data_IF_257993142110
#
_entry.id   IF_257993142110
#
_cell.length_a   1.000
_cell.length_b   1.000
_cell.length_c   1.000
_cell.angle_alpha   90.00
_cell.angle_beta   90.00
_cell.angle_gamma   90.00
#
_symmetry.space_group_name_H-M   'P 1'
#
loop_
_entity.id
_entity.type
_entity.pdbx_description
1 polymer ?
#
# COMPACT_ATOMS: atom_id res chain seq x y z
N UNK A 1 -14.26 -19.15 -6.62
CA UNK A 1 -14.97 -18.36 -7.21
C UNK A 1 -16.53 -18.78 -7.02
N UNK A 2 -17.20 -20.50 -7.62
CA UNK A 2 -18.18 -21.08 -7.44
C UNK A 2 -19.39 -20.25 -5.78
N UNK A 3 -18.11 -20.79 -4.88
CA UNK A 3 -19.08 -20.15 -3.79
C UNK A 3 -19.26 -18.79 -3.28
N UNK A 4 -18.37 -17.51 -3.53
CA UNK A 4 -17.97 -16.12 -3.71
C UNK A 4 -17.82 -15.49 -4.95
N UNK A 5 -18.46 -14.93 -5.93
CA UNK A 5 -18.28 -14.92 -7.24
C UNK A 5 -17.72 -13.61 -7.38
N UNK A 6 -18.04 -12.68 -6.48
CA UNK A 6 -18.03 -10.93 -6.21
C UNK A 6 -17.03 -10.88 -5.31
N UNK A 7 -15.70 -11.70 -4.72
CA UNK A 7 -14.85 -11.31 -3.46
C UNK A 7 -13.70 -11.55 -4.02
N UNK A 8 -13.34 -10.00 -3.93
CA UNK A 8 -11.85 -9.24 -4.71
C UNK A 8 -10.59 -10.00 -3.80
N UNK A 9 -9.63 -10.58 -4.28
CA UNK A 9 -8.61 -11.01 -4.27
C UNK A 9 -7.59 -10.31 -4.34
N UNK A 10 -6.56 -9.93 -3.02
CA UNK A 10 -5.57 -9.53 -2.80
C UNK A 10 -3.99 -10.25 -2.92
N UNK A 11 -3.66 -10.39 -3.83
CA UNK A 11 -2.56 -11.26 -3.62
C UNK A 11 -1.09 -10.60 -3.53
N UNK A 12 -0.25 -11.12 -2.31
CA UNK A 12 1.03 -10.20 -1.92
C UNK A 12 2.06 -11.00 -2.59
N UNK A 13 2.81 -9.68 -3.85
CA UNK A 13 4.18 -9.99 -4.33
C UNK A 13 5.02 -9.09 -3.68
N UNK A 14 6.54 -9.89 -3.47
CA UNK A 14 7.32 -8.90 -3.12
C UNK A 14 8.62 -8.87 -4.04
N UNK A 15 8.51 -8.85 -5.21
CA UNK A 15 9.42 -8.80 -6.61
C UNK A 15 9.31 -9.69 -7.41
N UNK A 16 10.12 -9.89 -8.19
CA UNK A 16 10.70 -10.81 -9.29
C UNK A 16 10.62 -12.42 -8.57
N UNK A 17 10.06 -13.73 -9.63
CA UNK A 17 9.93 -14.96 -9.07
C UNK A 17 11.46 -15.10 -8.30
N UNK A 18 12.64 -14.98 -8.44
CA UNK A 18 13.99 -15.37 -7.69
C UNK A 18 13.81 -14.32 -6.52
N UNK A 19 12.95 -13.14 -6.38
CA UNK A 19 13.13 -12.19 -5.45
C UNK A 19 11.80 -13.07 -4.41
N UNK A 20 10.67 -13.35 -4.91
CA UNK A 20 9.85 -14.83 -4.29
C UNK A 20 10.49 -15.46 -3.42
N UNK A 21 11.06 -16.96 -4.42
CA UNK A 21 11.54 -17.27 -3.77
C UNK A 21 12.75 -17.27 -2.55
N UNK A 22 13.42 -16.22 -2.79
CA UNK A 22 14.45 -16.00 -2.15
C UNK A 22 13.74 -15.59 -0.69
N UNK A 23 13.11 -14.42 -0.56
CA UNK A 23 12.58 -13.90 0.34
C UNK A 23 11.54 -14.68 1.69
N UNK A 24 10.67 -15.47 0.45
CA UNK A 24 9.18 -16.16 0.74
C UNK A 24 8.97 -17.74 0.82
N UNK A 25 10.42 -18.34 0.44
CA UNK A 25 10.32 -20.08 -0.07
C UNK A 25 9.73 -20.72 -1.06
N UNK A 26 8.87 -19.51 -2.08
CA UNK A 26 8.24 -19.87 -3.26
C UNK A 26 7.63 -18.54 -4.36
N UNK A 27 7.63 -19.27 -5.43
CA UNK A 27 7.41 -18.42 -6.34
C UNK A 27 5.66 -17.84 -6.18
N UNK A 28 5.32 -17.20 -5.27
CA UNK A 28 4.02 -16.28 -5.60
C UNK A 28 3.46 -16.35 -6.52
N UNK A 29 4.03 -15.53 -7.82
CA UNK A 29 3.63 -15.69 -9.02
C UNK A 29 3.19 -16.27 -9.89
N UNK A 30 4.26 -17.34 -10.25
CA UNK A 30 4.02 -18.38 -11.06
C UNK A 30 2.92 -19.43 -10.71
N UNK A 31 3.00 -19.40 -9.39
CA UNK A 31 1.39 -20.45 -8.35
C UNK A 31 0.10 -19.36 -9.11
N UNK A 32 -0.10 -18.24 -8.24
CA UNK A 32 -1.14 -17.80 -8.65
C UNK A 32 -1.80 -17.12 -9.76
N UNK A 33 -0.82 -16.76 -11.11
CA UNK A 33 -0.79 -16.53 -12.08
C UNK A 33 -1.81 -17.65 -13.30
N UNK A 34 -1.59 -18.86 -12.88
CA UNK A 34 -2.12 -19.68 -13.21
C UNK A 34 -3.49 -19.81 -13.06
N UNK A 35 -4.08 -19.46 -11.71
CA UNK A 35 -5.09 -19.96 -11.23
C UNK A 35 -6.45 -18.62 -11.42
N UNK A 36 -5.58 -17.24 -11.45
CA UNK A 36 -5.97 -16.13 -11.81
C UNK A 36 -5.95 -15.47 -13.20
N UNK A 37 -5.56 -16.04 -14.02
CA UNK A 37 -5.52 -15.47 -15.22
C UNK A 37 -6.74 -14.81 -15.61
N UNK A 38 -6.33 -13.42 -16.20
CA UNK A 38 -7.88 -12.74 -16.84
C UNK A 38 -8.75 -12.73 -15.71
N UNK A 39 -8.60 -12.90 -14.60
CA UNK A 39 -9.80 -13.01 -13.30
C UNK A 39 -9.67 -11.16 -12.93
N UNK A 40 -10.85 -10.45 -13.31
CA UNK A 40 -11.25 -8.95 -13.07
C UNK A 40 -11.36 -8.93 -11.07
N UNK A 41 -11.40 -9.70 -10.24
CA UNK A 41 -11.69 -9.76 -9.08
C UNK A 41 -10.06 -9.97 -8.67
N UNK A 42 -9.10 -9.97 -9.19
CA UNK A 42 -7.93 -10.03 -8.35
C UNK A 42 -7.15 -9.45 -9.08
N UNK A 43 -6.02 -8.82 -7.93
CA UNK A 43 -5.39 -7.75 -8.01
C UNK A 43 -3.78 -8.55 -7.31
N UNK A 44 -2.67 -8.08 -7.87
CA UNK A 44 -1.66 -8.31 -6.87
C UNK A 44 -1.13 -6.99 -6.10
N UNK A 45 -0.73 -7.44 -4.93
CA UNK A 45 -0.03 -6.29 -3.63
C UNK A 45 1.30 -6.23 -3.96
N UNK A 46 1.90 -5.52 -5.21
CA UNK A 46 3.46 -5.70 -4.83
C UNK A 46 4.13 -4.92 -3.98
N UNK A 47 4.66 -5.55 -3.08
CA UNK A 47 5.40 -4.65 -2.40
C UNK A 47 6.76 -4.09 -2.24
N UNK A 48 7.12 -2.80 -2.40
CA UNK A 48 8.54 -2.50 -3.32
C UNK A 48 9.38 -2.17 -1.98
N UNK A 49 10.48 -2.68 -2.47
CA UNK A 49 11.71 -2.70 -1.38
C UNK A 49 13.01 -1.89 -1.88
N UNK A 50 13.83 -1.40 -1.04
CA UNK A 50 14.72 -0.42 -1.52
C UNK A 50 15.76 -0.77 -2.66
N UNK A 51 15.77 -2.49 -2.72
CA UNK A 51 16.41 -3.18 -3.58
C UNK A 51 15.89 -3.52 -5.01
N UNK A 52 14.36 -3.39 -4.96
CA UNK A 52 13.47 -3.53 -5.71
C UNK A 52 13.02 -2.56 -7.08
N UNK A 53 13.79 -1.12 -6.24
CA UNK A 53 13.09 0.14 -7.18
C UNK A 53 13.76 -0.04 -8.88
N UNK A 54 14.57 -1.00 -9.28
CA UNK A 54 14.69 -0.89 -10.74
C UNK A 54 14.33 -2.12 -11.72
N UNK A 55 13.62 -2.66 -10.71
CA UNK A 55 13.06 -4.03 -11.41
C UNK A 55 11.15 -3.69 -11.76
N UNK A 56 10.77 -2.55 -10.99
CA UNK A 56 9.73 -2.20 -11.01
C UNK A 56 8.61 -3.22 -12.13
N UNK A 57 9.15 -2.28 -13.43
CA UNK A 57 8.40 -2.04 -14.93
C UNK A 57 8.71 -3.77 -15.14
N UNK A 58 9.40 -4.74 -15.41
CA UNK A 58 9.36 -6.07 -15.52
C UNK A 58 8.53 -6.41 -14.74
N UNK A 59 8.15 -6.23 -13.71
CA UNK A 59 7.13 -7.30 -13.21
C UNK A 59 5.61 -6.74 -13.65
N UNK A 60 5.88 -5.50 -13.26
CA UNK A 60 3.78 -4.95 -13.70
C UNK A 60 3.96 -5.24 -15.26
N UNK A 61 4.60 -5.37 -16.31
CA UNK A 61 4.87 -5.80 -17.70
C UNK A 61 4.99 -7.59 -17.56
N UNK A 62 5.07 -8.50 -16.68
CA UNK A 62 4.43 -9.66 -16.38
C UNK A 62 3.10 -9.47 -15.86
N UNK A 63 2.97 -8.87 -14.97
CA UNK A 63 1.27 -8.92 -14.36
C UNK A 63 0.03 -8.36 -15.53
N UNK A 64 0.72 -7.37 -16.46
CA UNK A 64 -0.36 -7.45 -17.64
C UNK A 64 -0.87 -8.08 -18.66
N UNK A 65 0.71 -9.02 -18.64
CA UNK A 65 0.61 -10.04 -19.73
C UNK A 65 -0.43 -11.11 -19.02
N UNK A 66 -0.56 -11.03 -17.87
CA UNK A 66 -1.99 -12.25 -17.15
C UNK A 66 -3.19 -11.66 -16.99
N UNK A 67 -3.41 -10.27 -18.01
CA UNK A 67 -4.45 -9.39 -17.37
C UNK A 67 -5.01 -9.64 -16.11
N UNK A 68 -4.13 -9.47 -15.22
CA UNK A 68 -4.62 -8.80 -13.64
C UNK A 68 -4.09 -7.45 -13.38
N UNK A 69 -4.59 -6.97 -12.54
CA UNK A 69 -4.40 -5.66 -12.25
C UNK A 69 -3.46 -5.58 -10.57
N UNK A 70 -2.29 -4.53 -10.56
CA UNK A 70 -1.31 -4.19 -9.57
C UNK A 70 -1.80 -3.12 -8.93
N UNK A 71 -1.51 -3.12 -7.44
CA UNK A 71 -1.33 -1.95 -6.38
C UNK A 71 -0.34 -1.77 -6.10
N UNK A 72 0.80 -0.80 -5.97
CA UNK A 72 2.22 -0.72 -5.42
C UNK A 72 2.02 -0.11 -4.13
N UNK A 73 2.83 -0.70 -3.11
CA UNK A 73 2.99 -0.39 -1.95
C UNK A 73 4.59 -0.49 -1.52
N UNK A 74 4.85 0.50 -0.68
CA UNK A 74 6.42 0.34 0.58
C UNK A 74 6.38 -0.59 1.03
N UNK A 75 7.65 -1.17 1.13
CA UNK A 75 7.86 -1.82 2.49
C UNK A 75 8.03 -1.27 3.33
N UNK A 76 7.08 -1.16 4.32
CA UNK A 76 7.47 -0.42 5.78
C UNK A 76 8.33 -1.29 7.22
N UNK A 77 9.89 -0.72 7.20
CA UNK A 77 10.59 -1.68 7.87
C UNK A 77 10.59 -1.08 9.04
N UNK A 78 9.62 -1.76 10.07
CA UNK A 78 9.21 -1.23 11.27
C UNK A 78 9.93 -1.99 12.14
N UNK A 79 10.53 -2.98 11.88
CA UNK A 79 11.56 -3.94 12.32
C UNK A 79 12.87 -3.75 12.43
N UNK A 80 13.25 -2.31 11.99
CA UNK A 80 15.02 -2.15 11.52
C UNK A 80 15.26 -3.33 11.01
N UNK A 81 15.11 -3.93 9.54
CA UNK A 81 15.73 -5.42 9.03
C UNK A 81 16.62 -4.60 8.64
N UNK A 82 18.41 -4.75 8.43
CA UNK A 82 18.90 -4.43 7.34
C UNK A 82 18.86 -4.65 6.25
N UNK A 83 19.62 -3.29 5.53
CA UNK A 83 19.00 -3.19 3.96
C UNK A 83 17.97 -3.32 3.36
N UNK A 84 16.73 -2.54 4.48
CA UNK A 84 15.19 -2.60 3.80
C UNK A 84 15.07 -0.77 4.48
N UNK A 85 16.24 -0.23 4.94
CA UNK A 85 15.49 1.03 5.04
C UNK A 85 15.68 1.86 3.95
N UNK A 86 14.75 3.01 3.64
CA UNK A 86 14.37 3.70 2.42
C UNK A 86 15.69 4.85 3.15
N UNK A 87 16.67 5.63 1.99
CA UNK A 87 17.17 6.98 2.03
C UNK A 87 16.07 7.18 1.18
N UNK A 88 16.31 8.98 1.50
CA UNK A 88 15.27 10.39 0.71
C UNK A 88 15.68 10.42 -0.91
N UNK A 89 16.64 9.40 -1.35
CA UNK A 89 17.07 9.26 -2.88
C UNK A 89 15.86 8.17 -3.55
N UNK A 90 16.14 7.38 -2.58
CA UNK A 90 15.65 5.95 -3.17
C UNK A 90 13.58 6.17 -3.12
N UNK A 91 13.30 7.08 -1.96
CA UNK A 91 12.24 7.24 -1.78
C UNK A 91 11.40 8.34 -3.00
N UNK A 92 12.61 8.69 -3.19
CA UNK A 92 12.20 10.29 -4.40
C UNK A 92 12.46 9.37 -6.25
N UNK A 93 13.09 8.69 -5.94
CA UNK A 93 13.27 7.85 -7.42
C UNK A 93 11.53 6.83 -7.56
N UNK A 94 11.49 6.04 -6.30
CA UNK A 94 10.52 5.10 -6.46
C UNK A 94 9.11 5.72 -6.72
N UNK A 95 8.77 7.37 -5.97
CA UNK A 95 7.63 8.01 -6.38
C UNK A 95 7.58 7.98 -7.79
N UNK A 96 8.72 8.34 -7.98
CA UNK A 96 9.26 8.86 -9.94
C UNK A 96 8.61 7.99 -10.77
N UNK A 97 9.10 6.60 -10.80
CA UNK A 97 8.83 5.25 -11.08
C UNK A 97 7.61 4.35 -11.02
N UNK A 98 6.90 5.22 -9.70
CA UNK A 98 5.10 4.80 -9.50
C UNK A 98 4.41 5.38 -10.35
N UNK A 99 4.60 6.72 -10.27
CA UNK A 99 3.69 7.87 -11.31
C UNK A 99 3.35 7.90 -12.40
N UNK A 100 5.05 7.31 -13.40
CA UNK A 100 5.77 6.64 -14.65
C UNK A 100 5.16 5.78 -15.33
N UNK A 101 5.18 4.57 -14.46
CA UNK A 101 3.99 3.52 -14.19
C UNK A 101 2.76 3.27 -14.33
N UNK A 102 1.78 4.33 -13.50
CA UNK A 102 0.49 4.33 -13.67
C UNK A 102 -0.19 5.12 -15.04
N UNK A 103 0.88 5.92 -15.55
CA UNK A 103 0.94 6.65 -16.99
C UNK A 103 0.86 5.66 -17.77
N UNK A 104 2.36 4.80 -18.01
CA UNK A 104 2.20 4.06 -19.21
C UNK A 104 1.18 2.82 -18.89
N UNK A 105 0.64 2.39 -17.91
CA UNK A 105 -0.12 1.29 -17.65
C UNK A 105 -0.91 1.55 -16.55
N UNK A 106 -2.09 2.27 -17.63
CA UNK A 106 -3.51 3.09 -16.58
C UNK A 106 -4.10 1.73 -16.47
N UNK A 107 -4.28 0.72 -17.47
CA UNK A 107 -5.41 -0.28 -17.12
C UNK A 107 -5.00 -1.54 -16.45
N UNK A 108 -3.40 -1.10 -15.88
CA UNK A 108 -3.05 -2.09 -15.58
C UNK A 108 -2.40 -1.78 -14.05
N UNK A 109 -1.85 -0.58 -13.68
CA UNK A 109 -1.45 0.15 -12.40
C UNK A 109 -3.28 0.50 -11.30
N UNK A 110 -3.34 0.16 -10.45
CA UNK A 110 -4.60 0.72 -9.81
C UNK A 110 -3.87 1.41 -8.65
N UNK A 111 -3.51 2.90 -8.84
CA UNK A 111 -2.95 3.47 -7.72
C UNK A 111 -3.29 5.10 -7.99
N UNK A 112 -2.85 5.84 -7.42
CA UNK A 112 -2.87 7.64 -7.76
C UNK A 112 -1.67 8.38 -7.06
N UNK A 113 -0.97 9.35 -8.41
CA UNK A 113 0.09 10.04 -7.95
C UNK A 113 -0.04 10.54 -6.02
N UNK A 114 -1.13 11.08 -6.31
CA UNK A 114 -1.30 11.96 -5.15
C UNK A 114 -1.29 10.67 -3.72
N UNK A 115 -1.52 9.44 -3.86
CA UNK A 115 -1.09 8.58 -3.08
C UNK A 115 0.47 8.39 -2.89
N UNK A 116 1.33 8.18 -4.25
CA UNK A 116 2.69 7.47 -4.39
C UNK A 116 3.48 9.00 -3.42
N UNK A 117 2.96 10.78 -3.54
CA UNK A 117 3.60 11.34 -2.70
C UNK A 117 3.29 11.22 -1.48
N UNK A 118 1.99 10.86 -0.90
CA UNK A 118 2.35 10.56 0.61
C UNK A 118 3.18 9.66 1.07
N UNK A 119 3.02 8.56 0.46
CA UNK A 119 3.39 7.39 0.83
C UNK A 119 5.39 7.30 0.81
N UNK A 120 5.60 7.94 0.12
CA UNK A 120 7.26 8.51 0.18
C UNK A 120 7.28 9.77 0.68
N UNK A 121 6.97 10.96 1.05
CA UNK A 121 7.23 12.13 1.75
C UNK A 121 6.64 11.91 3.00
N UNK A 122 5.68 10.97 3.45
CA UNK A 122 5.23 10.99 4.70
C UNK A 122 4.56 12.54 5.09
N UNK A 123 3.96 13.04 4.16
CA UNK A 123 3.33 14.45 4.25
C UNK A 123 1.92 14.77 3.60
N UNK A 124 1.25 14.98 4.17
CA UNK A 124 -0.08 15.21 3.54
C UNK A 124 -0.45 17.09 3.60
N UNK A 125 -0.88 17.73 2.76
CA UNK A 125 -1.43 18.94 3.27
C UNK A 125 -0.76 20.28 3.77
N UNK A 126 0.87 19.48 4.17
CA UNK A 126 2.12 20.14 4.71
C UNK A 126 2.01 19.83 5.97
N UNK A 127 1.33 18.61 6.69
CA UNK A 127 1.35 17.85 8.30
C UNK A 127 1.79 16.62 7.84
N UNK A 128 2.90 16.23 8.78
CA UNK A 128 3.59 15.36 8.71
C UNK A 128 2.75 14.27 9.30
N UNK A 129 2.92 12.47 8.24
CA UNK A 129 3.05 11.13 9.41
C UNK A 129 3.15 10.62 10.95
N UNK A 130 2.01 10.69 11.52
CA UNK A 130 2.85 10.40 13.06
C UNK A 130 1.94 9.91 14.15
N UNK A 131 2.26 9.46 15.01
CA UNK A 131 1.40 8.45 16.04
C UNK A 131 -0.09 9.37 16.00
N UNK A 132 -0.29 11.10 15.78
CA UNK A 132 -1.67 11.57 16.53
C UNK A 132 -2.17 11.68 15.44
N UNK A 133 -1.69 11.11 14.05
CA UNK A 133 -2.33 11.21 12.47
C UNK A 133 -2.74 10.40 12.08
N UNK A 134 -2.48 9.06 12.43
CA UNK A 134 -2.55 7.43 12.14
C UNK A 134 -3.96 7.23 12.67
N UNK A 135 -4.28 6.68 11.52
CA UNK A 135 -5.84 6.68 12.11
C UNK A 135 -5.54 4.77 12.19
N UNK A 136 -4.84 4.29 11.76
CA UNK A 136 -4.36 2.81 11.70
C UNK A 136 -3.73 2.62 13.66
N UNK A 137 -3.56 3.75 13.91
CA UNK A 137 -2.68 3.47 15.59
C UNK A 137 -3.55 2.55 16.64
N UNK A 138 -2.98 1.71 17.15
CA UNK A 138 -3.12 1.21 18.38
C UNK A 138 -3.17 1.63 19.72
N UNK A 139 -4.20 2.48 19.90
CA UNK A 139 -4.21 3.32 21.26
C UNK A 139 -5.09 2.31 22.15
N UNK A 140 -5.15 2.75 23.57
CA UNK A 140 -6.06 2.32 24.36
C UNK A 140 -7.31 2.17 23.83
N UNK A 141 -8.17 1.84 24.43
CA UNK A 141 -9.74 2.12 24.44
C UNK A 141 -10.12 3.31 24.58
N UNK A 142 -9.79 3.85 25.59
CA UNK A 142 -9.78 4.96 26.47
C UNK A 142 -9.39 7.00 25.17
N UNK A 143 -8.19 6.15 24.60
CA UNK A 143 -7.93 6.81 23.67
C UNK A 143 -8.61 7.06 22.28
N UNK A 144 -9.51 5.83 21.84
CA UNK A 144 -10.61 6.27 20.99
C UNK A 144 -12.17 7.10 21.26
N UNK A 145 -11.86 7.44 22.17
CA UNK A 145 -13.06 8.17 22.78
C UNK A 145 -12.90 9.64 22.76
N UNK A 146 -11.22 10.09 22.58
CA UNK A 146 -11.09 11.14 22.59
C UNK A 146 -10.07 11.17 21.28
N UNK A 147 -10.35 10.32 20.33
CA UNK A 147 -10.17 10.70 18.89
C UNK A 147 -10.67 9.85 18.22
N UNK A 148 -11.75 10.31 17.55
CA UNK A 148 -12.81 9.66 17.26
C UNK A 148 -12.19 9.08 15.76
N UNK A 149 -11.19 9.53 14.84
CA UNK A 149 -10.46 9.64 13.57
C UNK A 149 -10.07 8.33 13.50
N UNK A 150 -9.88 7.39 14.44
CA UNK A 150 -9.07 6.18 14.57
C UNK A 150 -10.19 5.20 14.14
N UNK A 151 -9.52 4.30 13.40
CA UNK A 151 -10.55 3.15 12.69
C UNK A 151 -11.02 1.94 13.24
N UNK A 152 -9.82 0.99 13.84
CA UNK A 152 -9.51 -0.54 14.72
C UNK A 152 -8.10 -0.22 15.41
N UNK A 153 -8.08 -1.41 15.39
CA UNK A 153 -6.97 -1.64 16.11
C UNK A 153 -6.38 -2.47 14.87
N UNK A 154 -5.17 -2.12 14.14
CA UNK A 154 -4.85 -3.22 13.36
C UNK A 154 -3.37 -3.66 13.93
N UNK A 155 -3.86 -4.67 13.43
CA UNK A 155 -3.06 -6.10 13.78
C UNK A 155 -2.48 -6.50 12.42
N UNK A 156 -0.89 -6.98 12.66
CA UNK A 156 -0.26 -7.51 11.80
C UNK A 156 0.64 -8.95 11.84
N UNK A 157 0.94 -9.83 10.68
CA UNK A 157 2.23 -10.68 11.44
C UNK A 157 2.91 -10.13 11.48
N UNK A 158 3.93 -10.63 12.23
CA UNK A 158 5.64 -10.52 12.50
C UNK A 158 6.40 -10.85 10.99
N UNK A 159 7.52 -10.68 11.10
CA UNK A 159 8.05 -11.43 9.74
C UNK A 159 8.27 -13.13 9.79
N UNK A 160 8.08 -13.03 11.08
CA UNK A 160 8.05 -15.07 11.63
C UNK A 160 7.25 -15.50 10.83
N UNK A 161 6.07 -14.65 10.83
CA UNK A 161 4.50 -15.22 10.34
C UNK A 161 3.51 -16.27 11.10
N UNK A 162 4.26 -15.69 12.31
CA UNK A 162 3.61 -16.51 13.87
C UNK A 162 3.05 -15.88 14.86
N UNK A 163 3.77 -14.82 14.87
CA UNK A 163 3.44 -13.60 16.14
C UNK A 163 2.56 -12.70 15.66
N UNK A 164 1.61 -12.43 15.76
CA UNK A 164 0.81 -11.01 15.49
C UNK A 164 1.18 -10.02 16.16
N UNK A 165 1.38 -8.96 16.06
CA UNK A 165 1.29 -7.48 16.98
C UNK A 165 0.44 -6.91 16.52
N UNK A 166 0.57 -5.42 17.52
CA UNK A 166 -0.19 -4.16 16.67
C UNK A 166 0.77 -3.68 15.98
N UNK A 167 0.27 -2.47 14.99
CA UNK A 167 1.09 -1.98 13.75
C UNK A 167 1.78 -1.04 15.12
N UNK A 168 0.91 0.07 16.00
CA UNK A 168 1.80 1.01 16.66
C UNK A 168 1.72 0.32 18.05
N UNK A 169 2.40 0.16 19.11
CA UNK A 169 2.22 0.06 20.36
C UNK A 169 2.90 0.55 21.52
N UNK A 170 3.27 1.85 20.70
CA UNK A 170 4.07 2.96 21.89
C UNK A 170 4.24 3.88 20.96
N UNK A 171 4.16 5.35 21.61
CA UNK A 171 4.42 6.49 21.44
C UNK A 171 5.92 6.63 20.64
N UNK A 172 6.62 6.39 21.25
CA UNK A 172 7.80 6.37 21.39
C UNK A 172 8.55 5.66 19.87
N UNK A 173 7.76 5.04 18.80
CA UNK A 173 8.09 4.89 17.34
C UNK A 173 7.73 6.20 16.68
N UNK A 174 9.17 5.91 15.52
CA UNK A 174 9.54 6.99 15.31
C UNK A 174 8.35 6.32 13.45
N UNK A 175 6.78 7.16 13.98
CA UNK A 175 6.11 7.35 12.29
C UNK A 175 6.10 7.80 11.89
N UNK A 176 7.32 8.66 11.26
CA UNK A 176 8.16 9.24 10.21
C UNK A 176 8.62 8.14 9.00
N UNK A 177 9.29 7.45 9.63
CA UNK A 177 9.83 6.29 9.00
C UNK A 177 8.77 5.43 8.41
N UNK A 178 7.67 5.43 9.19
CA UNK A 178 6.40 4.14 8.02
C UNK A 178 5.81 4.43 6.44
N UNK A 179 5.52 3.57 6.40
CA UNK A 179 5.53 3.21 5.08
C UNK A 179 4.46 2.69 4.53
N UNK A 180 3.74 2.22 5.87
CA UNK A 180 2.20 1.18 6.05
C UNK A 180 1.30 1.89 4.77
N UNK A 181 1.23 1.22 3.60
CA UNK A 181 0.00 1.74 2.58
C UNK A 181 -1.42 1.84 3.14
N UNK A 182 -1.60 1.29 4.28
CA UNK A 182 -3.50 0.98 4.16
C UNK A 182 -3.36 1.90 5.21
N UNK A 183 -2.44 2.54 6.53
CA UNK A 183 -2.14 3.09 7.23
C UNK A 183 -2.19 4.83 6.51
N UNK A 184 -1.52 5.47 5.78
CA UNK A 184 -1.20 5.96 4.89
C UNK A 184 -2.38 6.38 4.09
N UNK A 185 -3.18 5.50 3.36
CA UNK A 185 -4.70 5.25 2.71
C UNK A 185 -5.85 5.84 3.42
N UNK A 186 -5.79 4.83 4.22
CA UNK A 186 -7.10 5.38 5.35
C UNK A 186 -6.50 7.14 6.00
N UNK A 187 -5.44 7.25 6.27
CA UNK A 187 -5.18 8.97 6.56
C UNK A 187 -5.83 10.01 5.87
N UNK A 188 -5.61 10.09 4.60
CA UNK A 188 -6.27 10.61 3.49
C UNK A 188 -7.64 10.41 3.46
N UNK A 189 -8.39 9.09 3.45
CA UNK A 189 -9.45 8.89 3.70
C UNK A 189 -10.24 9.51 4.49
N UNK A 190 -9.49 9.97 5.81
CA UNK A 190 -10.33 10.12 7.09
C UNK A 190 -10.36 11.49 7.43
N UNK A 191 -9.03 12.61 6.19
CA UNK A 191 -9.05 13.94 6.71
C UNK A 191 -9.83 14.36 4.95
N UNK A 192 -10.90 13.75 4.56
CA UNK A 192 -11.94 14.35 3.41
C UNK A 192 -12.08 16.08 3.48
N UNK A 193 -12.48 16.12 4.77
CA UNK A 193 -12.72 17.92 5.23
C UNK A 193 -11.30 18.84 5.24
N UNK A 194 -10.50 18.53 5.12
CA UNK A 194 -8.85 18.90 5.35
C UNK A 194 -8.67 19.42 3.73
N UNK A 195 -9.58 18.28 2.70
CA UNK A 195 -9.26 18.57 1.10
C UNK A 195 -10.13 19.36 0.74
N UNK A 196 -11.29 19.84 1.72
CA UNK A 196 -12.35 20.71 0.60
C UNK A 196 -11.80 22.03 0.63
N UNK A 197 -10.67 22.00 1.33
CA UNK A 197 -10.27 23.65 1.37
C UNK A 197 -9.92 24.62 0.01
N UNK A 198 -9.58 23.41 -0.67
CA UNK A 198 -9.29 23.78 -2.70
C UNK A 198 -10.10 22.76 -3.16
N UNK A 199 -10.27 23.26 -4.62
CA UNK A 199 -10.64 22.17 -5.79
C UNK A 199 -9.56 21.29 -6.19
N UNK A 200 -8.15 21.44 -5.97
CA UNK A 200 -7.10 20.98 -6.40
C UNK A 200 -6.89 19.72 -4.92
N UNK A 201 -7.13 20.08 -4.23
CA UNK A 201 -6.91 19.45 -2.84
C UNK A 201 -7.97 18.05 -2.81
N UNK A 202 -9.53 18.29 -2.69
CA UNK A 202 -10.57 18.02 -3.12
C UNK A 202 -9.72 16.78 -4.59
N UNK A 203 -10.13 17.13 -5.80
CA UNK A 203 -9.25 16.27 -6.59
C UNK A 203 -8.53 15.41 -6.10
N UNK A 204 -7.28 15.73 -5.39
CA UNK A 204 -6.65 14.43 -5.01
C UNK A 204 -6.74 13.32 -4.50
N UNK A 205 -7.88 14.39 -3.73
CA UNK A 205 -8.54 13.09 -2.11
C UNK A 205 -10.10 12.36 -3.42
N UNK A 206 -10.25 12.82 -4.09
CA UNK A 206 -10.92 11.84 -4.96
C UNK A 206 -10.39 10.64 -6.04
N UNK A 207 -8.85 11.21 -6.26
CA UNK A 207 -8.10 10.21 -7.21
C UNK A 207 -7.93 9.13 -5.85
N UNK A 208 -7.90 9.20 -4.68
CA UNK A 208 -7.38 8.53 -3.90
C UNK A 208 -8.93 7.50 -3.47
N UNK A 209 -9.68 8.29 -3.42
CA UNK A 209 -11.04 7.37 -3.00
C UNK A 209 -11.29 6.60 -4.02
N UNK A 210 -11.16 6.65 -5.14
CA UNK A 210 -11.71 5.92 -6.80
C UNK A 210 -10.69 5.04 -6.75
N UNK A 211 -8.99 5.04 -5.81
CA UNK A 211 -8.21 3.79 -5.96
C UNK A 211 -8.64 3.01 -4.63
N UNK A 212 -8.92 3.83 -3.75
CA UNK A 212 -9.71 3.01 -2.69
C UNK A 212 -10.91 1.57 -2.99
N UNK A 213 -11.34 2.49 -3.91
CA UNK A 213 -13.36 2.01 -4.01
C UNK A 213 -13.20 0.84 -5.00
N UNK A 214 -11.58 0.99 -6.10
CA UNK A 214 -11.38 -0.24 -6.53
C UNK A 214 -10.64 -1.15 -6.10
N UNK A 215 -10.22 -0.85 -5.46
CA UNK A 215 -9.54 -2.10 -4.49
C UNK A 215 -10.16 -2.94 -3.56
N UNK A 216 -11.04 -2.09 -2.15
CA UNK A 216 -11.68 -2.73 -1.41
C UNK A 216 -13.30 -2.21 -1.40
N UNK A 217 -13.89 -2.02 -2.38
CA UNK A 217 -15.38 -1.96 -2.65
C UNK A 217 -16.08 -2.21 -3.31
N UNK A 218 -15.63 -3.17 -4.25
CA UNK A 218 -16.13 -4.03 -5.13
C UNK A 218 -16.68 -3.28 -6.01
N UNK A 219 -16.11 -2.14 -6.54
CA UNK A 219 -16.50 -1.57 -7.83
C UNK A 219 -15.87 -2.17 -9.01
N UNK A 220 -16.38 -2.33 -10.33
CA UNK A 220 -15.52 -3.30 -11.24
C UNK A 220 -14.77 -2.44 -11.66
N UNK A 221 -13.62 -2.97 -12.48
CA UNK A 221 -12.40 -2.44 -12.90
C UNK A 221 -12.66 -1.15 -14.22
#
# INVERSE_FOLDING_TARGET
>A
RERFPDMMVGISLWGSSDDEKTLRGKDTFAISSRHYEGDPHVYYLLTITPKLVVKIEPIVQKIRNVGVKVHMQLLSNDEGVDGFNWTNQELADVCREMDDLLDRYPDTVVSAKYYHKIITTGTMLGRPFGWAECPSGTQPLDDRKNNPRRLTNFIRWASDLKTMHRCCTSETRDCKTCKDGAAHMSWVMVNKRAHMNSTRDLQNWITVYEMFAKLYQFIPW
#
